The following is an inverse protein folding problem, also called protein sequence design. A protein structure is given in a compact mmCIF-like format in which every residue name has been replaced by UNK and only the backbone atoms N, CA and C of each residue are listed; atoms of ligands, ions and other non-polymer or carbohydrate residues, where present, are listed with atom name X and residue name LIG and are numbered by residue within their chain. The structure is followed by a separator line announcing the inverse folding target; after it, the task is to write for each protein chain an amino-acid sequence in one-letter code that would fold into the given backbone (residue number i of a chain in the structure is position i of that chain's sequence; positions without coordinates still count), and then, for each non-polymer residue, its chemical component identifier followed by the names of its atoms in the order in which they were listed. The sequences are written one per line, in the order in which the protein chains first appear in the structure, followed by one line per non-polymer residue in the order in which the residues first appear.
data_IF_261419561657
#
_entry.id   IF_261419561657
#
_cell.length_a   1.000
_cell.length_b   1.000
_cell.length_c   1.000
_cell.angle_alpha   90.00
_cell.angle_beta   90.00
_cell.angle_gamma   90.00
#
_symmetry.space_group_name_H-M   'P 1'
#
loop_
_entity.id
_entity.type
_entity.pdbx_description
1 polymer ?
#
# COMPACT_ATOMS: atom_id res chain seq x y z
N UNK A 1 8.16 -6.64 13.68
CA UNK A 1 6.98 -6.42 15.21
C UNK A 1 8.55 -6.07 16.16
N UNK A 2 9.50 -6.58 16.30
CA UNK A 2 10.75 -6.32 17.19
C UNK A 2 11.22 -5.21 17.26
N UNK A 3 11.03 -4.45 16.41
CA UNK A 3 11.29 -3.08 16.50
C UNK A 3 10.43 -1.76 17.08
N UNK A 4 9.00 -2.39 17.26
CA UNK A 4 7.90 -1.36 17.58
C UNK A 4 8.27 -1.03 19.11
N UNK A 5 8.45 -1.91 19.99
CA UNK A 5 8.57 -1.53 21.45
C UNK A 5 9.45 0.00 21.58
N UNK A 6 10.21 0.28 20.63
CA UNK A 6 11.81 0.97 20.91
C UNK A 6 11.16 2.41 19.61
N UNK A 7 9.73 2.35 19.39
CA UNK A 7 9.21 3.94 18.34
C UNK A 7 8.72 5.06 19.44
N UNK A 8 8.79 6.20 19.12
CA UNK A 8 8.37 7.48 20.23
C UNK A 8 6.96 7.17 20.05
N UNK A 9 6.53 7.41 21.32
CA UNK A 9 4.68 7.82 21.30
C UNK A 9 4.30 9.02 20.58
N UNK A 10 3.57 8.79 19.78
CA UNK A 10 2.93 10.19 19.30
C UNK A 10 1.86 10.46 20.47
N UNK A 11 1.77 12.13 21.00
CA UNK A 11 0.64 12.69 21.94
C UNK A 11 -0.76 12.22 21.29
N UNK A 12 -2.08 12.26 22.16
CA UNK A 12 -3.18 12.19 21.69
C UNK A 12 -3.74 12.92 20.60
N UNK A 13 -3.03 14.39 21.05
CA UNK A 13 -3.98 15.80 20.25
C UNK A 13 -3.15 15.80 18.71
N UNK A 14 -2.20 14.96 18.53
CA UNK A 14 -1.34 15.27 17.53
C UNK A 14 -1.93 14.98 16.51
N UNK A 15 -1.15 15.71 15.14
CA UNK A 15 -2.17 15.99 13.86
C UNK A 15 -2.19 14.82 13.02
N UNK A 16 -3.21 14.27 12.53
CA UNK A 16 -3.22 13.10 12.13
C UNK A 16 -1.82 12.60 10.77
N UNK A 17 -1.40 11.45 11.19
CA UNK A 17 -0.33 10.77 10.05
C UNK A 17 -0.60 9.66 9.67
N UNK A 18 0.32 9.62 8.46
CA UNK A 18 0.01 8.34 7.42
C UNK A 18 1.30 7.28 7.79
N UNK A 19 1.10 6.44 8.11
CA UNK A 19 2.39 5.77 8.49
C UNK A 19 2.02 4.49 7.64
N UNK A 20 3.16 4.50 6.25
CA UNK A 20 3.41 3.21 5.40
C UNK A 20 4.08 2.04 6.10
N UNK A 21 3.62 1.12 6.14
CA UNK A 21 4.87 -0.14 6.61
C UNK A 21 4.93 -0.93 5.66
N UNK A 22 6.07 -1.61 5.52
CA UNK A 22 6.56 -2.62 4.75
C UNK A 22 8.37 -1.61 3.92
N UNK A 23 8.67 -2.25 3.54
CA UNK A 23 10.19 -2.43 3.08
C UNK A 23 10.27 -1.90 1.26
N UNK A 24 10.05 -0.90 0.91
CA UNK A 24 10.27 -0.07 -0.28
C UNK A 24 11.43 0.62 -1.26
N UNK A 25 11.47 0.45 -2.50
CA UNK A 25 12.57 1.07 -2.72
C UNK A 25 12.51 2.53 -2.54
N UNK A 26 13.67 3.55 -2.28
CA UNK A 26 13.14 4.76 -2.20
C UNK A 26 12.45 5.52 -3.59
N UNK A 27 12.75 5.13 -4.50
CA UNK A 27 11.76 5.84 -5.40
C UNK A 27 10.16 5.53 -6.01
N UNK A 28 10.21 4.50 -4.91
CA UNK A 28 8.51 4.05 -5.06
C UNK A 28 8.23 4.98 -3.86
N UNK A 29 8.57 4.79 -2.50
CA UNK A 29 8.43 5.62 -1.56
C UNK A 29 7.76 6.89 -1.65
N UNK A 30 8.93 7.45 -2.60
CA UNK A 30 9.07 9.29 -3.23
C UNK A 30 7.85 9.21 -3.74
N UNK A 31 7.41 8.55 -5.07
CA UNK A 31 6.06 8.63 -5.51
C UNK A 31 5.11 8.49 -5.03
N UNK A 32 4.72 7.73 -4.02
CA UNK A 32 3.65 7.58 -3.09
C UNK A 32 3.56 8.81 -2.58
N UNK A 33 4.64 9.74 -1.54
CA UNK A 33 4.61 10.80 -0.96
C UNK A 33 4.42 11.72 -1.87
N UNK A 34 4.80 11.82 -3.35
CA UNK A 34 4.33 12.83 -4.08
C UNK A 34 2.73 12.55 -4.43
N UNK A 35 2.25 11.52 -4.50
CA UNK A 35 0.74 11.50 -4.69
C UNK A 35 -0.13 11.82 -3.87
N UNK A 36 0.38 11.15 -2.51
CA UNK A 36 -0.27 11.58 -1.70
C UNK A 36 -0.41 13.24 -0.74
N UNK A 37 0.74 14.14 -1.12
CA UNK A 37 0.94 15.39 -1.10
C UNK A 37 0.00 16.10 -1.83
N UNK A 38 -0.39 15.70 -3.26
CA UNK A 38 -1.24 15.82 -4.12
C UNK A 38 -2.93 15.73 -3.69
N UNK A 39 -3.05 14.77 -2.73
CA UNK A 39 -3.92 14.63 -2.26
C UNK A 39 -4.13 15.58 -0.77
N UNK A 40 -3.23 16.02 -0.45
CA UNK A 40 -3.12 17.17 0.71
C UNK A 40 -3.28 15.74 2.07
N UNK A 41 -2.45 14.54 1.65
CA UNK A 41 -2.08 14.03 2.87
C UNK A 41 -0.56 14.44 3.02
N UNK A 42 -0.01 15.19 3.84
CA UNK A 42 1.70 16.25 3.78
C UNK A 42 2.19 14.88 4.69
N UNK A 43 1.25 14.60 5.88
CA UNK A 43 2.14 13.57 7.02
C UNK A 43 2.29 12.21 6.46
N UNK A 44 3.47 12.01 5.65
CA UNK A 44 3.57 10.59 5.27
C UNK A 44 4.68 10.61 5.73
N UNK A 45 5.09 9.16 6.58
CA UNK A 45 5.90 8.32 6.87
C UNK A 45 6.27 6.95 6.82
N UNK A 46 7.39 6.15 6.88
CA UNK A 46 7.40 4.88 6.32
C UNK A 46 8.21 4.19 7.79
N UNK A 47 7.59 2.92 7.99
CA UNK A 47 8.05 2.20 8.70
C UNK A 47 8.33 0.66 8.16
N UNK A 48 9.69 0.36 7.98
CA UNK A 48 11.30 1.09 8.69
C UNK A 48 11.43 2.35 8.33
N UNK A 49 12.02 3.23 8.79
CA UNK A 49 12.12 4.61 8.07
C UNK A 49 13.61 4.28 7.22
N UNK A 50 13.99 5.19 6.52
CA UNK A 50 15.10 5.28 5.68
C UNK A 50 15.94 5.57 6.84
N UNK A 51 16.35 6.29 7.53
CA UNK A 51 17.28 6.56 8.53
C UNK A 51 17.15 6.51 10.11
N UNK A 52 17.78 5.58 11.02
CA UNK A 52 17.18 5.46 12.05
C UNK A 52 16.89 6.71 12.72
N UNK A 53 16.64 7.82 12.91
CA UNK A 53 16.83 8.60 13.22
C UNK A 53 15.05 9.45 13.07
N UNK A 54 14.59 9.01 11.80
CA UNK A 54 13.43 9.89 11.50
C UNK A 54 12.23 8.75 12.24
N UNK A 55 12.01 8.14 13.00
CA UNK A 55 11.03 7.30 13.52
C UNK A 55 10.08 8.34 13.98
N UNK A 56 9.11 7.19 12.82
CA UNK A 56 7.43 7.69 13.03
C UNK A 56 6.96 7.57 14.65
N UNK A 57 6.30 8.70 15.52
CA UNK A 57 5.62 8.50 16.75
C UNK A 57 4.26 7.59 16.41
N UNK A 58 4.28 6.45 16.94
CA UNK A 58 2.85 5.79 17.29
C UNK A 58 2.50 6.24 18.34
N UNK A 59 0.55 6.30 17.78
CA UNK A 59 -0.44 6.64 18.78
C UNK A 59 -1.74 6.47 18.18
N UNK A 60 -2.64 7.39 19.16
CA UNK A 60 -4.26 7.55 18.48
C UNK A 60 -4.10 8.25 17.11
N UNK A 61 -3.73 8.69 16.62
CA UNK A 61 -3.38 9.47 15.64
C UNK A 61 -3.16 9.21 14.45
N UNK A 62 -2.43 8.05 14.81
CA UNK A 62 -1.86 6.82 13.47
C UNK A 62 -2.77 6.26 12.69
N UNK A 63 -2.56 6.50 11.21
CA UNK A 63 -3.39 5.94 10.70
C UNK A 63 -2.05 4.66 9.69
N UNK A 64 -1.89 3.31 9.57
CA UNK A 64 -1.70 2.31 9.21
C UNK A 64 -1.69 2.02 7.88
N UNK A 65 -0.87 1.98 7.07
CA UNK A 65 -0.92 1.34 5.79
C UNK A 65 0.17 0.48 4.92
N UNK A 66 -0.74 -0.72 4.84
CA UNK A 66 0.18 -2.11 5.00
C UNK A 66 0.62 -2.18 3.16
N UNK A 67 1.65 -2.20 2.95
CA UNK A 67 2.76 -2.28 1.59
C UNK A 67 3.12 -3.68 1.69
N UNK A 68 3.01 -4.70 2.12
CA UNK A 68 3.50 -5.76 2.18
C UNK A 68 2.18 -6.68 2.97
N UNK A 69 2.08 -8.09 2.25
CA UNK A 69 1.05 -8.86 2.95
C UNK A 69 1.79 -9.85 3.95
N UNK A 70 2.49 -9.73 3.98
CA UNK A 70 2.96 -9.97 5.51
C UNK A 70 3.68 -9.33 6.66
N UNK A 71 2.82 -8.95 7.14
CA UNK A 71 3.27 -8.08 8.22
C UNK A 71 2.21 -7.80 9.74
N UNK A 72 1.27 -8.66 9.71
CA UNK A 72 -0.08 -8.81 10.11
C UNK A 72 0.67 -8.42 11.80
N UNK A 73 1.76 -9.43 12.32
CA UNK A 73 2.39 -9.07 13.56
C UNK A 73 2.83 -7.76 13.95
N UNK A 74 3.26 -7.21 13.11
CA UNK A 74 4.02 -5.59 12.95
C UNK A 74 2.42 -5.04 12.75
N UNK A 75 1.79 -5.09 11.81
CA UNK A 75 0.60 -4.02 12.51
C UNK A 75 -0.24 -4.38 14.12
N UNK A 76 -0.17 -5.74 14.20
CA UNK A 76 -0.95 -5.37 15.86
C UNK A 76 0.12 -5.20 16.40
N UNK A 77 0.93 -4.99 16.83
CA UNK A 77 1.90 -4.61 17.27
C UNK A 77 1.93 -2.96 17.36
N UNK A 78 1.83 -2.32 16.52
CA UNK A 78 1.48 -0.83 16.09
C UNK A 78 0.17 -0.88 17.05
N UNK A 79 -0.71 -1.01 16.57
CA UNK A 79 -2.27 -0.93 16.09
C UNK A 79 -2.54 -0.74 18.42
N UNK A 80 -1.54 -1.93 19.24
CA UNK A 80 -1.60 -2.25 20.35
C UNK A 80 -0.93 -0.87 21.02
N UNK A 81 -0.24 0.07 20.05
CA UNK A 81 0.21 1.64 20.58
C UNK A 81 -0.70 2.27 20.26
N UNK A 82 -1.80 2.01 19.97
CA UNK A 82 -3.34 3.01 19.46
C UNK A 82 -3.19 3.64 18.14
N UNK A 83 -2.12 2.83 17.25
CA UNK A 83 -2.12 3.03 15.40
C UNK A 83 -3.63 2.25 14.68
N UNK A 84 -4.12 3.28 14.14
CA UNK A 84 -5.51 2.31 13.29
C UNK A 84 -4.86 2.08 12.04
N UNK A 85 -5.25 0.65 11.87
CA UNK A 85 -5.23 -0.32 10.63
C UNK A 85 -5.81 0.23 9.60
N UNK A 86 -5.56 0.75 8.53
CA UNK A 86 -6.43 1.27 7.20
C UNK A 86 -6.63 -0.41 6.67
N UNK A 87 -7.99 -0.17 6.23
CA UNK A 87 -8.41 -1.37 5.05
C UNK A 87 -7.97 -1.50 3.73
N UNK A 88 -7.13 -2.07 3.24
CA UNK A 88 -6.47 -2.27 1.90
C UNK A 88 -6.20 -3.18 1.02
N UNK A 89 -6.29 -3.19 -0.08
CA UNK A 89 -6.00 -4.59 -0.69
C UNK A 89 -4.13 -4.25 -0.78
N UNK A 90 -3.22 -5.10 -1.04
CA UNK A 90 -1.72 -4.78 -1.71
C UNK A 90 -2.01 -4.05 -2.77
N UNK A 91 -1.07 -3.17 -2.80
CA UNK A 91 -0.39 -1.80 -3.65
C UNK A 91 -0.34 -2.81 -4.98
N UNK A 92 -0.94 -3.51 -6.02
CA UNK A 92 -0.04 -4.03 -6.90
C UNK A 92 -1.24 -3.80 -8.14
N UNK A 93 -0.53 -3.40 -8.82
CA UNK A 93 -1.24 -3.05 -10.44
C UNK A 93 -1.77 -2.08 -10.28
N UNK A 94 -2.52 -1.40 -11.06
CA UNK A 94 -3.73 -0.22 -11.43
C UNK A 94 -4.94 -0.51 -10.28
N UNK A 95 -5.52 -1.03 -10.41
CA UNK A 95 -6.81 -1.50 -9.43
C UNK A 95 -6.27 -1.90 -7.70
N UNK A 96 -5.51 -2.04 -7.48
CA UNK A 96 -4.53 -2.51 -6.07
C UNK A 96 -4.15 -1.49 -5.91
N UNK A 97 -3.35 -0.67 -6.21
CA UNK A 97 -2.82 0.75 -5.70
C UNK A 97 -3.79 1.86 -5.77
N UNK A 98 -4.57 2.09 -6.47
CA UNK A 98 -6.12 2.94 -6.39
C UNK A 98 -6.42 2.64 -5.03
N UNK A 99 -7.39 1.09 -5.10
CA UNK A 99 -7.75 0.87 -4.25
C UNK A 99 -7.33 1.12 -2.58
N UNK A 100 -5.62 0.86 -3.09
CA UNK A 100 -5.17 0.75 -1.55
C UNK A 100 -4.90 2.55 -1.06
N UNK A 101 -4.66 3.59 -2.30
CA UNK A 101 -4.71 5.23 -2.40
C UNK A 101 -5.87 5.70 -1.90
N UNK A 102 -7.17 5.12 -2.45
CA UNK A 102 -8.40 5.60 -1.92
C UNK A 102 -8.63 5.22 -0.32
N UNK A 103 -8.19 4.03 0.45
CA UNK A 103 -8.09 3.97 1.90
C UNK A 103 -7.53 4.93 2.79
N UNK A 104 -6.59 5.43 2.51
CA UNK A 104 -5.93 6.34 2.92
C UNK A 104 -6.54 7.56 2.83
N UNK A 105 -7.01 8.26 1.31
CA UNK A 105 -8.00 9.20 1.05
C UNK A 105 -9.22 9.19 1.69
N UNK A 106 -10.05 8.47 1.78
CA UNK A 106 -11.10 7.95 3.07
C UNK A 106 -10.75 8.46 4.52
N UNK A 107 -9.94 7.64 5.14
CA UNK A 107 -9.10 8.06 6.14
C UNK A 107 -9.15 9.64 6.62
N UNK A 108 -8.01 10.59 5.46
CA UNK A 108 -7.94 11.71 5.23
C UNK A 108 -9.39 13.18 5.04
N UNK A 109 -10.28 12.05 4.59
CA UNK A 109 -11.48 12.96 4.08
C UNK A 109 -10.94 13.41 2.73
N UNK A 110 -10.39 13.47 1.95
CA UNK A 110 -9.80 13.36 0.61
C UNK A 110 -11.26 13.66 -0.48
N UNK A 111 -10.98 14.97 -1.03
CA UNK A 111 -12.77 15.13 -2.02
C UNK A 111 -12.21 13.87 -3.28
N UNK A 112 -13.49 13.47 -3.98
CA UNK A 112 -13.32 12.77 -5.03
C UNK A 112 -12.50 13.36 -5.54
N UNK A 113 -12.65 14.42 -6.11
CA UNK A 113 -12.02 15.97 -7.43
C UNK A 113 -10.77 15.71 -7.08
N UNK A 114 -10.01 15.90 -6.14
CA UNK A 114 -8.50 15.74 -5.42
C UNK A 114 -8.22 14.89 -5.91
N UNK A 115 -8.83 13.33 -5.26
CA UNK A 115 -8.14 12.02 -5.46
C UNK A 115 -7.94 11.81 -7.25
N UNK A 116 -8.96 11.86 -7.67
CA UNK A 116 -9.30 11.72 -8.87
C UNK A 116 -7.88 12.65 -9.97
N UNK A 117 -7.82 13.73 -9.58
CA UNK A 117 -7.23 14.76 -10.31
C UNK A 117 -5.12 13.99 -10.24
N UNK A 118 -5.13 13.53 -8.01
CA UNK A 118 -4.00 12.72 -8.34
C UNK A 118 -3.38 11.63 -8.38
N UNK A 119 -4.44 10.88 -8.89
CA UNK A 119 -4.40 9.70 -9.25
C UNK A 119 -4.13 9.45 -10.68
N UNK A 120 -4.45 10.53 -11.74
CA UNK A 120 -5.32 10.41 -12.99
C UNK A 120 -3.97 10.37 -14.20
N UNK A 121 -1.99 11.09 -13.72
CA UNK A 121 -1.15 10.91 -14.95
C UNK A 121 -0.96 9.66 -14.11
N UNK A 122 -0.71 9.05 -12.82
CA UNK A 122 0.02 7.93 -12.62
C UNK A 122 -0.38 6.51 -13.16
N UNK A 123 -1.92 6.79 -13.23
CA UNK A 123 -2.51 5.61 -13.18
C UNK A 123 -2.47 5.46 -15.44
N UNK A 124 -2.99 6.74 -16.01
CA UNK A 124 -2.38 6.55 -17.64
C UNK A 124 -0.85 5.98 -17.94
N UNK A 125 -0.27 6.46 -16.28
CA UNK A 125 1.44 6.17 -17.35
C UNK A 125 1.64 4.18 -16.98
N UNK A 126 0.62 3.59 -15.83
CA UNK A 126 0.69 2.36 -15.61
C UNK A 126 -0.37 1.91 -16.55
N UNK A 127 -1.11 2.18 -17.31
CA UNK A 127 -2.06 1.34 -18.19
C UNK A 127 -1.43 1.89 -19.63
N UNK A 128 -0.74 3.02 -20.00
CA UNK A 128 0.15 2.54 -21.10
C UNK A 128 1.22 1.40 -21.20
N UNK A 129 1.94 0.98 -20.23
CA UNK A 129 2.83 0.43 -20.08
C UNK A 129 2.02 -1.04 -19.50
N UNK A 130 1.40 -1.15 -19.10
CA UNK A 130 0.83 -2.55 -19.24
C UNK A 130 0.30 -2.84 -20.38
N UNK A 131 -0.55 -1.76 -21.49
CA UNK A 131 -1.18 -2.67 -23.02
C UNK A 131 -0.05 -3.37 -23.27
N UNK A 132 1.12 -2.99 -23.24
CA UNK A 132 2.37 -3.54 -23.93
C UNK A 132 2.42 -4.91 -23.33
N UNK A 133 2.61 -5.21 -22.12
CA UNK A 133 2.72 -6.54 -21.55
C UNK A 133 1.14 -7.67 -21.81
N UNK A 134 0.26 -6.60 -21.79
CA UNK A 134 -1.12 -7.19 -22.26
C UNK A 134 -1.14 -8.50 -23.57
N UNK A 135 -0.76 -7.66 -24.26
CA UNK A 135 -0.07 -8.28 -25.86
C UNK A 135 0.12 -9.78 -25.76
N UNK A 136 1.04 -9.34 -24.95
CA UNK A 136 1.91 -10.94 -24.51
C UNK A 136 1.39 -12.16 -23.57
N UNK A 137 0.68 -11.57 -22.90
CA UNK A 137 0.20 -11.87 -21.60
C UNK A 137 -1.46 -12.53 -21.68
N UNK A 138 -2.24 -11.98 -22.00
CA UNK A 138 -3.68 -12.32 -22.57
C UNK A 138 -4.36 -13.62 -22.86
N UNK A 139 -4.82 -14.28 -22.21
CA UNK A 139 -5.69 -15.27 -22.91
C UNK A 139 -4.07 -16.57 -22.33
N UNK A 140 -2.99 -16.33 -21.97
CA UNK A 140 -2.40 -17.34 -21.22
C UNK A 140 -2.39 -17.78 -19.99
N UNK A 141 -2.41 -18.95 -19.52
CA UNK A 141 -3.04 -19.80 -18.53
C UNK A 141 -1.46 -19.60 -17.31
N UNK A 142 -2.14 -19.27 -16.31
CA UNK A 142 -0.83 -19.03 -14.74
C UNK A 142 -1.73 -20.52 -14.01
N UNK A 143 -0.77 -20.83 -13.04
CA UNK A 143 -1.12 -21.79 -11.91
C UNK A 143 0.17 -20.95 -10.89
N UNK A 144 -0.43 -20.55 -9.08
CA UNK A 144 0.32 -20.21 -8.53
C UNK A 144 0.42 -20.78 -7.80
N UNK A 145 1.70 -21.88 -7.03
CA UNK A 145 2.39 -22.49 -6.08
C UNK A 145 2.35 -21.56 -4.76
N UNK A 146 1.44 -22.62 -3.60
CA UNK A 146 1.76 -21.87 -2.61
C UNK A 146 2.98 -21.50 -1.71
N UNK A 147 3.62 -20.60 -2.02
CA UNK A 147 5.05 -20.20 -1.55
C UNK A 147 5.27 -18.78 -1.05
N UNK A 148 4.47 -17.56 -0.89
CA UNK A 148 4.17 -16.67 -0.41
C UNK A 148 2.89 -16.41 0.20
N UNK A 149 2.96 -15.16 0.25
CA UNK A 149 1.47 -14.08 0.47
C UNK A 149 1.30 -13.34 -0.46
N UNK A 150 1.63 -13.27 -1.62
CA UNK A 150 2.06 -12.59 -2.99
C UNK A 150 0.39 -12.89 -3.60
N UNK A 151 0.15 -14.59 -4.02
CA UNK A 151 0.03 -15.13 -4.94
C UNK A 151 -1.36 -14.51 -5.30
N UNK A 152 -2.35 -14.28 -4.01
CA UNK A 152 -3.87 -13.74 -4.18
C UNK A 152 -3.71 -12.16 -4.68
N UNK A 153 -3.02 -11.05 -4.73
CA UNK A 153 -2.78 -9.76 -5.09
C UNK A 153 -2.51 -10.32 -6.72
N UNK A 154 -1.02 -11.13 -7.08
CA UNK A 154 -0.86 -11.24 -8.52
C UNK A 154 -1.55 -12.04 -8.99
N UNK A 155 -2.62 -12.83 -8.60
CA UNK A 155 -3.49 -13.65 -9.50
C UNK A 155 -4.55 -12.28 -9.72
N UNK A 156 -5.48 -11.16 -9.03
CA UNK A 156 -5.43 -10.32 -9.14
C UNK A 156 -5.59 -9.46 -10.14
N UNK A 157 -4.16 -9.19 -10.16
CA UNK A 157 -3.19 -8.20 -11.36
C UNK A 157 -3.36 -9.00 -12.59
N UNK A 158 -2.70 -10.22 -12.72
CA UNK A 158 -2.76 -11.12 -13.80
C UNK A 158 -3.96 -11.38 -14.15
N UNK A 159 -4.83 -11.31 -13.62
CA UNK A 159 -6.51 -11.96 -14.35
C UNK A 159 -6.64 -11.01 -14.85
N UNK A 160 -7.26 -9.84 -13.65
CA UNK A 160 -7.64 -8.31 -14.35
C UNK A 160 -7.57 -6.95 -15.14
N UNK A 161 -6.13 -7.18 -15.18
CA UNK A 161 -5.32 -5.85 -15.50
C UNK A 161 -4.34 -6.71 -16.97
N UNK A 162 -4.38 -8.01 -16.68
CA UNK A 162 -3.10 -8.23 -18.01
C UNK A 162 -4.15 -9.31 -18.63
N UNK A 163 -5.31 -9.63 -18.22
CA UNK A 163 -6.28 -10.94 -19.05
C UNK A 163 -5.84 -12.59 -19.10
N UNK A 164 -5.08 -12.40 -18.29
CA UNK A 164 -4.52 -14.11 -18.05
C UNK A 164 -5.63 -15.12 -17.22
N UNK A 165 -5.59 -15.90 -17.97
CA UNK A 165 -6.25 -17.44 -17.16
C UNK A 165 -5.79 -17.47 -16.24
N UNK A 166 -6.68 -17.73 -14.90
CA UNK A 166 -5.98 -18.59 -13.79
C UNK A 166 -6.64 -19.67 -13.54
N UNK A 167 -5.68 -20.77 -13.46
CA UNK A 167 -5.80 -22.84 -13.49
C UNK A 167 -6.68 -22.57 -12.06
N UNK A 168 -5.14 -22.67 -11.17
CA UNK A 168 -5.51 -22.44 -9.81
C UNK A 168 -4.31 -21.63 -8.85
N UNK A 169 -5.14 -20.99 -7.96
CA UNK A 169 -4.31 -20.14 -6.80
C UNK A 169 -4.14 -21.03 -5.62
N UNK A 170 -3.00 -21.55 -5.15
CA UNK A 170 -2.78 -22.27 -4.02
C UNK A 170 -2.59 -20.73 -3.40
N UNK A 171 -2.51 -20.95 -1.97
CA UNK A 171 -2.08 -19.78 -0.46
C UNK A 171 -1.51 -20.87 0.50
N UNK A 172 -0.47 -20.36 1.35
CA UNK A 172 0.46 -20.83 2.46
C UNK A 172 -0.68 -20.86 3.44
N UNK A 173 -1.81 -20.72 3.39
CA UNK A 173 -3.12 -19.97 4.84
C UNK A 173 -4.06 -20.50 4.29
#
# INVERSE_FOLDING_TARGET
ASMVPGLPTAATDAAQELVIVGTLADVVEDQFVRILNHMGIERVRFFPPRRADDQAPIGPCTRLLLAQPFLADTAKALQARGASLLPAPFPLGIEGTTAWLQSAATAFQVSKERFDAAVAAPTARAAASLSRAKLHLEGKSIFFFPDSQLEIPLARFLSRELGMKLLEVGTPY
#
